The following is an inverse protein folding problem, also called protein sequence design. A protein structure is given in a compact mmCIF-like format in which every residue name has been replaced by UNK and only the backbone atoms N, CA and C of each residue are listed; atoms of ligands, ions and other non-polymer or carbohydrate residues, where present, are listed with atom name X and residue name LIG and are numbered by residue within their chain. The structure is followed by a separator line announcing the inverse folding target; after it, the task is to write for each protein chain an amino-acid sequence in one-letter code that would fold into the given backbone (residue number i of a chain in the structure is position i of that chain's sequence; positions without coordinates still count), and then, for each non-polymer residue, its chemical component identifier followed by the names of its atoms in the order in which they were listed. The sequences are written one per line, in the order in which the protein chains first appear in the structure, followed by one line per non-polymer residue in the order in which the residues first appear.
data_IF_799886731084
#
_entry.id   IF_799886731084
#
_cell.length_a   1.000
_cell.length_b   1.000
_cell.length_c   1.000
_cell.angle_alpha   90.00
_cell.angle_beta   90.00
_cell.angle_gamma   90.00
#
_symmetry.space_group_name_H-M   'P 1'
#
loop_
_entity.id
_entity.type
_entity.pdbx_description
1 polymer ?
#
# COMPACT_ATOMS: atom_id res chain seq x y z
N UNK A 1 14.52 3.51 20.40
CA UNK A 1 13.29 4.49 19.49
C UNK A 1 11.94 3.92 18.74
N UNK A 2 12.48 3.32 17.32
CA UNK A 2 11.71 2.51 16.56
C UNK A 2 11.90 1.44 17.10
N UNK A 3 12.85 1.03 17.47
CA UNK A 3 12.46 -0.83 18.13
C UNK A 3 11.07 -0.71 19.28
N UNK A 4 11.73 -0.07 20.37
CA UNK A 4 10.63 0.53 21.42
C UNK A 4 9.40 0.64 20.83
N UNK A 5 8.77 1.62 19.62
CA UNK A 5 7.88 1.38 19.34
C UNK A 5 6.88 0.48 18.29
N UNK A 6 7.96 -0.73 18.13
CA UNK A 6 7.37 -1.57 17.27
C UNK A 6 6.74 -2.57 18.41
N UNK A 7 7.86 -2.61 19.35
CA UNK A 7 7.83 -3.91 21.00
C UNK A 7 6.29 -3.36 21.68
N UNK A 8 6.25 -2.16 21.31
CA UNK A 8 4.99 -1.39 22.44
C UNK A 8 5.35 -1.24 23.37
N UNK A 9 6.55 -0.41 23.63
CA UNK A 9 7.05 0.20 25.01
C UNK A 9 6.79 1.67 24.63
N UNK A 10 6.79 2.21 23.75
CA UNK A 10 6.93 3.37 23.24
C UNK A 10 5.63 3.97 24.00
N UNK A 11 4.33 3.37 23.61
CA UNK A 11 2.64 3.57 23.85
C UNK A 11 2.22 2.64 25.66
N UNK A 12 2.64 2.35 25.88
CA UNK A 12 2.71 1.18 27.12
C UNK A 12 1.52 1.99 28.40
N UNK A 13 2.16 3.37 28.55
CA UNK A 13 1.18 3.96 29.57
C UNK A 13 -0.34 4.60 28.54
N UNK A 14 -0.43 4.89 27.46
CA UNK A 14 -1.24 5.23 26.91
C UNK A 14 -2.19 3.79 27.27
N UNK A 15 -1.87 2.98 26.52
CA UNK A 15 -2.89 1.73 26.69
C UNK A 15 -2.77 1.44 28.13
N UNK A 16 -2.26 1.34 28.73
CA UNK A 16 -3.13 1.07 30.42
C UNK A 16 -4.03 2.22 30.64
N UNK A 17 -4.19 3.22 30.18
CA UNK A 17 -4.99 4.36 29.95
C UNK A 17 -6.14 4.45 29.29
N UNK A 18 -5.90 3.17 28.35
CA UNK A 18 -7.21 2.81 27.37
C UNK A 18 -7.42 1.08 27.00
N UNK A 19 -7.38 0.97 28.24
CA UNK A 19 -7.39 -0.83 27.92
C UNK A 19 -8.60 -1.62 26.92
N UNK A 20 -9.28 -0.85 26.55
CA UNK A 20 -10.50 -1.47 25.62
C UNK A 20 -10.17 -1.32 24.36
N UNK A 21 -8.71 -0.96 23.79
CA UNK A 21 -8.51 -0.64 22.59
C UNK A 21 -7.47 -2.20 22.46
N UNK A 22 -8.20 -2.27 21.37
CA UNK A 22 -7.85 -3.93 20.73
C UNK A 22 -7.60 -4.31 19.56
N UNK A 23 -6.53 -4.53 18.78
CA UNK A 23 -6.45 -4.96 17.33
C UNK A 23 -7.51 -5.60 16.61
N UNK A 24 -7.95 -6.80 17.48
CA UNK A 24 -8.38 -8.10 17.20
C UNK A 24 -9.70 -7.98 16.56
N UNK A 25 -10.40 -6.91 17.70
CA UNK A 25 -11.81 -6.04 17.70
C UNK A 25 -12.26 -5.62 16.38
N UNK A 26 -11.09 -4.75 15.76
CA UNK A 26 -10.73 -3.67 14.83
C UNK A 26 -10.47 -4.83 13.44
N UNK A 27 -9.57 -5.31 13.26
CA UNK A 27 -10.03 -6.88 12.38
C UNK A 27 -10.91 -7.08 11.92
N UNK A 28 -11.87 -7.54 13.33
CA UNK A 28 -12.68 -8.66 13.29
C UNK A 28 -14.12 -7.44 12.58
N UNK A 29 -14.23 -6.48 13.24
CA UNK A 29 -14.44 -5.56 12.59
C UNK A 29 -14.87 -5.63 10.66
N UNK A 30 -13.05 -5.05 10.59
CA UNK A 30 -13.04 -4.85 9.01
C UNK A 30 -13.51 -6.15 8.48
N UNK A 31 -13.00 -7.40 8.99
CA UNK A 31 -13.30 -8.64 8.30
C UNK A 31 -14.90 -8.67 8.20
N UNK A 32 -15.80 -8.85 9.05
CA UNK A 32 -17.14 -8.97 8.84
C UNK A 32 -17.64 -7.86 7.41
N UNK A 33 -16.93 -7.04 7.60
CA UNK A 33 -17.79 -5.37 6.21
C UNK A 33 -17.30 -6.27 4.85
N UNK A 34 -15.91 -7.12 5.22
CA UNK A 34 -15.15 -7.60 3.81
C UNK A 34 -16.28 -8.56 3.34
N UNK A 35 -16.53 -9.55 4.53
CA UNK A 35 -17.69 -10.40 4.33
C UNK A 35 -18.80 -10.23 3.71
N UNK A 36 -19.11 -9.37 3.87
CA UNK A 36 -21.16 -8.53 3.76
C UNK A 36 -20.65 -8.10 2.16
N UNK A 37 -19.72 -7.35 1.98
CA UNK A 37 -19.17 -6.85 1.10
C UNK A 37 -19.07 -8.15 -0.50
N UNK A 38 -18.04 -8.94 0.17
CA UNK A 38 -17.96 -10.19 -0.91
C UNK A 38 -19.50 -10.99 -0.96
N UNK A 39 -20.33 -11.07 0.05
CA UNK A 39 -21.60 -12.11 0.06
C UNK A 39 -22.66 -10.94 -1.44
N UNK A 40 -22.69 -9.82 -1.28
CA UNK A 40 -23.28 -8.75 -2.04
C UNK A 40 -22.71 -8.86 -3.37
N UNK A 41 -21.67 -8.44 -3.79
CA UNK A 41 -20.49 -8.87 -5.14
C UNK A 41 -21.22 -10.17 -5.81
N UNK A 42 -21.22 -11.41 -5.13
CA UNK A 42 -21.10 -12.82 -5.26
C UNK A 42 -22.60 -12.81 -5.53
N UNK A 43 -23.49 -12.24 -4.93
CA UNK A 43 -25.15 -12.22 -5.49
C UNK A 43 -25.66 -11.32 -6.68
N UNK A 44 -24.49 -10.51 -6.85
CA UNK A 44 -24.65 -9.36 -8.32
C UNK A 44 -23.88 -9.96 -9.16
N UNK A 45 -22.73 -11.40 -9.20
CA UNK A 45 -22.56 -11.74 -10.13
C UNK A 45 -22.93 -12.87 -10.20
N UNK A 46 -23.84 -13.66 -9.75
CA UNK A 46 -24.75 -14.30 -9.90
C UNK A 46 -25.73 -14.26 -10.65
N UNK A 47 -26.77 -13.20 -10.71
CA UNK A 47 -27.59 -12.08 -10.99
C UNK A 47 -27.22 -11.38 -12.53
N UNK A 48 -26.00 -11.67 -13.07
CA UNK A 48 -25.10 -10.60 -14.14
C UNK A 48 -24.75 -12.30 -14.82
N UNK A 49 -24.62 -12.86 -14.48
CA UNK A 49 -24.27 -14.13 -14.85
C UNK A 49 -25.36 -14.93 -15.89
N UNK A 50 -26.52 -15.19 -15.23
CA UNK A 50 -27.87 -15.48 -15.16
C UNK A 50 -28.39 -14.50 -16.47
N UNK A 51 -28.62 -13.15 -16.47
CA UNK A 51 -28.68 -12.10 -17.40
C UNK A 51 -27.96 -12.76 -18.96
N UNK A 52 -26.40 -12.92 -18.93
CA UNK A 52 -25.79 -13.06 -20.08
C UNK A 52 -26.12 -14.26 -20.30
N UNK A 53 -26.35 -15.10 -19.42
CA UNK A 53 -26.91 -16.35 -20.49
C UNK A 53 -28.63 -15.86 -21.20
N UNK A 54 -29.36 -15.96 -20.52
CA UNK A 54 -30.50 -15.42 -21.65
C UNK A 54 -30.62 -14.02 -22.77
N UNK A 55 -29.42 -12.93 -22.34
CA UNK A 55 -28.59 -12.27 -23.36
C UNK A 55 -28.58 -12.96 -24.97
N UNK A 56 -29.37 -12.40 -25.88
CA UNK A 56 -29.53 -12.69 -27.52
C UNK A 56 -28.65 -11.55 -28.55
N UNK A 57 -28.80 -10.32 -28.03
CA UNK A 57 -27.87 -9.08 -28.52
C UNK A 57 -26.54 -9.30 -28.32
N UNK A 58 -25.65 -9.21 -29.02
CA UNK A 58 -24.46 -8.65 -29.10
C UNK A 58 -23.40 -8.14 -27.91
N UNK A 59 -24.05 -7.00 -28.19
CA UNK A 59 -23.74 -5.44 -27.47
C UNK A 59 -23.81 -6.13 -26.21
N UNK A 60 -24.83 -5.59 -25.84
CA UNK A 60 -25.29 -6.48 -24.32
C UNK A 60 -24.81 -7.37 -23.78
N UNK A 61 -24.81 -8.54 -24.60
CA UNK A 61 -23.96 -9.71 -24.34
C UNK A 61 -22.62 -9.59 -23.74
N UNK A 62 -21.71 -8.15 -24.48
CA UNK A 62 -20.13 -7.86 -24.85
C UNK A 62 -20.21 -6.90 -23.40
N UNK A 63 -21.16 -6.39 -23.17
CA UNK A 63 -21.22 -5.78 -21.54
C UNK A 63 -21.36 -6.01 -20.76
N UNK A 64 -22.36 -7.37 -20.47
CA UNK A 64 -22.55 -8.47 -19.10
C UNK A 64 -21.43 -8.77 -19.18
N UNK A 65 -20.55 -9.14 -19.86
CA UNK A 65 -18.85 -9.72 -20.00
C UNK A 65 -17.76 -9.11 -19.63
N UNK A 66 -18.43 -7.82 -19.81
CA UNK A 66 -17.20 -6.60 -19.53
C UNK A 66 -17.73 -6.84 -17.85
N UNK A 67 -19.41 -6.28 -17.35
CA UNK A 67 -19.21 -6.40 -16.02
C UNK A 67 -19.11 -7.74 -14.99
N UNK A 68 -18.95 -8.78 -15.50
CA UNK A 68 -19.25 -10.09 -14.55
C UNK A 68 -17.02 -10.25 -14.52
N UNK A 69 -16.77 -9.53 -15.84
CA UNK A 69 -14.93 -10.07 -15.42
C UNK A 69 -14.50 -8.42 -14.24
N UNK A 70 -15.50 -7.22 -14.32
CA UNK A 70 -15.01 -6.13 -12.98
C UNK A 70 -15.51 -7.06 -11.79
N UNK A 71 -16.54 -7.77 -11.54
CA UNK A 71 -17.35 -7.75 -10.55
C UNK A 71 -16.62 -8.91 -9.87
N UNK A 72 -15.61 -9.95 -10.83
CA UNK A 72 -14.67 -11.39 -10.29
C UNK A 72 -13.18 -10.47 -9.59
N UNK A 73 -13.09 -9.43 -10.72
CA UNK A 73 -11.60 -8.44 -10.53
C UNK A 73 -12.13 -8.20 -8.52
N UNK A 74 -13.33 -7.31 -8.17
CA UNK A 74 -13.60 -7.08 -7.06
C UNK A 74 -13.97 -8.05 -6.09
N UNK A 75 -14.04 -9.06 -6.33
CA UNK A 75 -14.36 -10.30 -5.57
C UNK A 75 -12.76 -10.74 -5.02
N UNK A 76 -11.56 -10.75 -5.88
CA UNK A 76 -10.41 -10.81 -5.46
C UNK A 76 -9.97 -10.03 -4.55
N UNK A 77 -10.32 -8.86 -4.51
CA UNK A 77 -10.17 -7.73 -3.45
C UNK A 77 -10.70 -7.79 -1.86
N UNK A 78 -12.19 -8.90 -1.89
CA UNK A 78 -12.35 -8.44 -0.66
C UNK A 78 -11.84 -10.03 0.22
N UNK A 79 -10.25 -9.23 0.70
CA UNK A 79 -9.15 -10.24 1.61
C UNK A 79 -9.45 -9.83 2.87
N UNK A 80 -9.67 -10.61 3.64
CA UNK A 80 -9.91 -10.85 5.11
C UNK A 80 -8.40 -10.77 5.13
N UNK A 81 -8.51 -9.83 6.79
CA UNK A 81 -6.67 -9.88 7.56
C UNK A 81 -6.96 -11.28 8.49
N UNK A 82 -6.14 -12.02 8.51
CA UNK A 82 -5.63 -13.05 9.30
C UNK A 82 -4.17 -13.01 10.63
N UNK A 83 -4.92 -12.49 11.51
CA UNK A 83 -4.15 -12.13 12.43
C UNK A 83 -2.79 -13.73 12.66
N UNK A 84 -1.94 -13.90 13.01
CA UNK A 84 -0.63 -14.63 13.05
C UNK A 84 -0.66 -15.71 14.67
N UNK A 85 -0.24 -16.48 14.30
CA UNK A 85 -0.64 -17.78 15.95
C UNK A 85 0.58 -16.78 16.29
N UNK A 86 0.71 -16.82 17.53
CA UNK A 86 1.80 -16.41 18.38
C UNK A 86 3.25 -17.15 18.46
N UNK A 87 3.04 -18.79 17.67
CA UNK A 87 4.31 -19.75 16.96
C UNK A 87 5.29 -19.13 15.93
N UNK A 88 4.51 -17.87 15.17
CA UNK A 88 4.84 -17.48 14.16
C UNK A 88 5.12 -15.82 14.74
N UNK A 89 5.18 -15.13 15.58
CA UNK A 89 5.26 -14.01 15.91
C UNK A 89 7.09 -13.96 15.86
N UNK A 90 7.59 -12.76 15.14
CA UNK A 90 8.89 -12.42 15.30
C UNK A 90 9.62 -11.93 17.14
N UNK A 91 8.33 -11.87 17.14
CA UNK A 91 8.54 -10.98 19.16
C UNK A 91 7.60 -11.21 19.44
N UNK A 92 7.66 -10.91 20.88
CA UNK A 92 7.03 -10.57 21.95
C UNK A 92 6.16 -9.14 21.86
N UNK A 93 4.98 -9.07 21.46
CA UNK A 93 4.18 -7.40 21.57
C UNK A 93 3.13 -7.58 22.83
N UNK A 94 2.56 -6.48 22.71
CA UNK A 94 1.46 -6.54 23.68
C UNK A 94 0.14 -7.27 22.87
N UNK A 95 -0.83 -7.85 24.26
CA UNK A 95 -1.68 -9.12 23.82
C UNK A 95 -3.03 -7.90 23.20
N UNK A 96 -3.11 -6.77 22.82
CA UNK A 96 -4.24 -5.70 22.05
C UNK A 96 -3.70 -5.73 21.01
N UNK A 97 -2.03 -6.25 20.71
CA UNK A 97 -1.56 -6.08 19.28
C UNK A 97 -2.00 -7.13 18.83
N UNK A 98 -2.17 -7.24 17.38
CA UNK A 98 -2.20 -8.50 16.07
C UNK A 98 -0.65 -8.73 15.48
N UNK A 99 -0.20 -9.91 15.28
CA UNK A 99 0.55 -9.81 14.22
C UNK A 99 -0.26 -9.68 12.48
N UNK A 100 0.13 -9.21 11.48
CA UNK A 100 -0.32 -9.74 10.36
C UNK A 100 0.24 -9.52 8.94
N UNK A 101 0.10 -10.68 8.00
CA UNK A 101 1.00 -10.47 7.08
C UNK A 101 0.89 -9.10 6.16
N UNK A 102 2.19 -8.51 5.74
CA UNK A 102 1.99 -7.08 4.87
C UNK A 102 1.14 -7.72 3.61
N UNK A 103 0.77 -8.43 2.92
CA UNK A 103 -0.18 -8.67 1.89
C UNK A 103 -1.53 -8.92 1.86
N UNK A 104 -1.88 -8.91 3.44
CA UNK A 104 -3.30 -9.06 3.83
C UNK A 104 -3.71 -7.54 4.44
N UNK A 105 -2.77 -6.77 4.21
CA UNK A 105 -3.45 -4.91 4.93
C UNK A 105 -3.12 -4.42 3.76
N UNK A 106 -2.59 -4.80 2.40
CA UNK A 106 -2.43 -4.04 1.38
C UNK A 106 -2.24 -4.45 -0.05
N UNK A 107 -2.27 -4.12 -0.81
CA UNK A 107 -1.88 -4.22 -2.31
C UNK A 107 -0.93 -3.79 -3.08
N UNK A 108 -0.09 -4.03 -3.81
CA UNK A 108 1.19 -3.92 -4.17
C UNK A 108 1.38 -4.18 -5.51
N UNK A 109 1.67 -3.48 -6.49
CA UNK A 109 2.57 -3.29 -7.31
C UNK A 109 3.55 -2.72 -8.03
N UNK A 110 4.37 -3.31 -8.20
CA UNK A 110 5.67 -2.93 -9.72
C UNK A 110 5.37 -2.18 -10.07
N UNK A 111 5.67 -1.05 -10.87
CA UNK A 111 5.61 -0.66 -12.02
C UNK A 111 6.56 -1.46 -13.35
N UNK A 112 5.81 -1.66 -14.65
CA UNK A 112 5.70 -2.10 -15.89
C UNK A 112 7.03 -2.23 -16.51
N UNK A 113 7.66 -3.40 -15.98
CA UNK A 113 9.30 -3.80 -16.72
C UNK A 113 9.28 -3.17 -18.20
N UNK A 114 10.98 -3.01 -18.17
CA UNK A 114 11.46 -2.07 -19.24
C UNK A 114 10.97 -1.98 -21.06
N UNK A 115 9.56 -2.66 -21.36
CA UNK A 115 9.77 -3.04 -22.46
C UNK A 115 8.04 -2.06 -22.88
N UNK A 116 7.57 -2.12 -21.56
CA UNK A 116 6.00 -1.91 -21.36
C UNK A 116 5.89 -0.06 -21.66
N UNK A 117 6.90 0.35 -21.15
CA UNK A 117 6.74 2.09 -21.25
C UNK A 117 8.33 2.36 -21.96
N UNK A 118 8.62 2.98 -23.24
CA UNK A 118 9.71 2.74 -24.09
C UNK A 118 9.42 4.67 -24.29
N UNK A 119 10.22 5.31 -24.81
CA UNK A 119 10.75 6.49 -25.30
C UNK A 119 10.16 7.01 -26.45
N UNK A 120 9.52 6.23 -27.22
CA UNK A 120 8.87 6.98 -28.36
C UNK A 120 7.35 7.14 -27.84
N UNK A 121 6.77 6.46 -26.74
CA UNK A 121 5.78 6.85 -26.20
C UNK A 121 5.47 8.32 -25.38
N UNK A 122 6.29 8.85 -25.17
CA UNK A 122 6.60 9.85 -24.50
C UNK A 122 6.01 11.27 -25.13
N UNK A 123 4.87 12.00 -24.84
CA UNK A 123 4.81 12.72 -25.35
C UNK A 123 4.95 14.19 -24.49
N UNK A 124 4.61 15.52 -24.80
CA UNK A 124 4.66 16.32 -24.12
C UNK A 124 3.57 16.49 -23.12
N UNK A 125 3.62 17.40 -22.31
CA UNK A 125 2.33 17.64 -21.19
C UNK A 125 1.51 18.34 -21.81
N UNK A 126 0.19 18.06 -21.73
CA UNK A 126 -0.91 18.87 -21.75
C UNK A 126 -2.31 17.81 -21.67
N UNK A 127 -3.56 18.70 -22.30
CA UNK A 127 -4.90 17.77 -22.27
C UNK A 127 -4.58 16.48 -21.92
N UNK A 128 -4.22 15.71 -22.96
CA UNK A 128 -4.45 14.36 -22.99
C UNK A 128 -3.15 13.56 -22.71
N UNK A 129 -2.43 14.64 -21.90
CA UNK A 129 -1.00 13.67 -21.47
C UNK A 129 -0.93 13.01 -19.79
N UNK A 130 -0.54 11.95 -19.71
CA UNK A 130 -0.90 11.48 -18.07
C UNK A 130 0.70 11.41 -18.08
N UNK A 131 0.88 11.72 -16.70
CA UNK A 131 2.16 11.98 -16.26
C UNK A 131 2.62 10.35 -15.58
N UNK A 132 4.23 10.37 -16.05
CA UNK A 132 4.55 9.06 -15.33
C UNK A 132 5.40 9.78 -13.86
N UNK A 133 5.13 9.09 -13.31
CA UNK A 133 6.06 8.57 -11.59
C UNK A 133 7.53 8.31 -11.93
N UNK A 134 8.24 8.86 -11.45
CA UNK A 134 10.04 7.94 -11.23
C UNK A 134 10.17 8.06 -10.10
N UNK A 135 11.38 7.32 -9.94
CA UNK A 135 12.09 7.22 -8.81
C UNK A 135 12.04 8.90 -7.86
N UNK A 136 12.67 9.88 -8.92
CA UNK A 136 12.63 11.32 -8.20
C UNK A 136 11.56 11.89 -7.13
N UNK A 137 10.16 11.55 -7.45
CA UNK A 137 8.86 11.41 -7.01
C UNK A 137 8.86 10.96 -5.34
N UNK A 138 9.36 9.58 -5.33
CA UNK A 138 9.59 9.05 -4.33
C UNK A 138 11.05 9.78 -3.46
N UNK A 139 12.11 9.87 -3.94
CA UNK A 139 13.02 10.30 -3.02
C UNK A 139 13.22 11.79 -2.24
N UNK A 140 12.09 12.86 -3.43
CA UNK A 140 12.33 14.03 -3.12
C UNK A 140 10.72 14.60 -2.61
N UNK A 141 10.10 13.44 -2.36
CA UNK A 141 8.70 13.75 -2.24
C UNK A 141 7.96 14.30 -2.31
N UNK A 142 7.72 14.34 -3.86
CA UNK A 142 6.85 15.60 -4.47
C UNK A 142 6.56 14.79 -6.11
N UNK A 143 5.12 14.90 -6.24
CA UNK A 143 4.12 14.80 -7.20
C UNK A 143 4.53 15.41 -8.34
N UNK A 144 4.91 16.88 -8.64
CA UNK A 144 4.96 17.55 -9.45
C UNK A 144 6.47 16.84 -10.25
N UNK A 145 7.65 16.82 -9.27
CA UNK A 145 8.65 16.77 -10.02
C UNK A 145 8.68 15.71 -11.50
N UNK A 146 9.11 15.47 -12.49
CA UNK A 146 9.31 14.81 -13.73
C UNK A 146 8.59 15.57 -14.77
N UNK A 147 8.81 14.81 -16.12
CA UNK A 147 8.81 15.66 -17.11
C UNK A 147 7.94 14.57 -18.59
N UNK A 148 7.95 13.72 -18.05
CA UNK A 148 7.36 13.12 -18.52
C UNK A 148 6.67 12.16 -18.70
N UNK A 149 4.98 12.17 -19.74
CA UNK A 149 3.91 12.08 -20.06
C UNK A 149 3.95 11.01 -20.99
N UNK A 150 2.82 10.23 -21.05
CA UNK A 150 2.37 9.08 -21.75
C UNK A 150 0.56 10.07 -22.64
N UNK A 151 0.30 9.34 -24.08
CA UNK A 151 -1.28 9.77 -24.49
C UNK A 151 -2.37 8.61 -23.42
N UNK A 152 -3.05 9.48 -23.61
CA UNK A 152 -4.67 8.37 -22.55
C UNK A 152 -4.55 7.06 -23.56
N UNK A 153 -4.20 7.08 -24.92
CA UNK A 153 -4.33 5.42 -25.64
C UNK A 153 -3.29 4.61 -25.14
N UNK A 154 -1.99 4.92 -24.39
CA UNK A 154 -0.98 4.08 -23.70
C UNK A 154 -1.29 3.94 -22.26
N UNK A 155 -1.92 5.30 -21.33
CA UNK A 155 -2.26 5.15 -20.03
C UNK A 155 -3.71 3.82 -19.86
N UNK A 156 -5.05 3.64 -21.05
CA UNK A 156 -5.41 2.63 -20.80
C UNK A 156 -4.71 1.23 -20.88
N UNK A 157 -3.63 1.20 -21.51
CA UNK A 157 -2.97 -0.08 -21.61
C UNK A 157 -2.39 -0.38 -20.32
N UNK A 158 -2.04 0.29 -19.68
CA UNK A 158 -1.25 0.67 -18.57
C UNK A 158 -1.96 1.06 -16.96
N UNK A 159 -3.23 1.06 -17.33
CA UNK A 159 -3.90 1.90 -16.38
C UNK A 159 -3.67 1.06 -14.35
N UNK A 160 -3.87 -0.33 -14.51
CA UNK A 160 -3.30 -1.17 -13.85
C UNK A 160 -2.22 -0.36 -12.94
N UNK A 161 -1.56 0.34 -13.49
CA UNK A 161 -0.26 1.16 -12.80
C UNK A 161 -0.67 2.49 -12.25
N UNK A 162 -2.06 2.97 -12.86
CA UNK A 162 -2.07 4.24 -12.12
C UNK A 162 -1.79 4.46 -10.66
N UNK A 163 -2.01 5.37 -10.30
CA UNK A 163 -1.36 6.06 -8.71
C UNK A 163 -2.68 7.24 -8.44
N UNK A 164 -3.62 6.57 -7.00
CA UNK A 164 -4.51 7.51 -6.44
C UNK A 164 -3.88 8.09 -5.54
N UNK A 165 -4.87 9.18 -5.07
CA UNK A 165 -4.19 9.96 -3.85
C UNK A 165 -4.56 8.76 -2.34
N UNK A 166 -3.20 8.84 -1.82
CA UNK A 166 -3.05 7.96 -0.45
C UNK A 166 -2.51 6.47 -0.91
N UNK A 167 -2.46 6.36 -2.08
CA UNK A 167 -1.00 5.60 -2.75
C UNK A 167 0.15 5.74 -1.96
N UNK A 168 0.93 4.69 -1.46
CA UNK A 168 2.61 5.00 -1.47
C UNK A 168 3.39 4.48 -2.40
N UNK A 169 4.13 5.18 -3.06
CA UNK A 169 5.05 5.06 -3.56
C UNK A 169 6.40 4.93 -3.52
N UNK A 170 6.91 3.85 -3.79
CA UNK A 170 8.49 2.93 -2.60
C UNK A 170 9.18 3.14 -3.70
N UNK A 171 10.90 3.52 -4.11
CA UNK A 171 11.77 3.57 -4.67
C UNK A 171 12.61 2.14 -4.85
N UNK A 172 12.64 1.76 -5.79
CA UNK A 172 12.78 -0.14 -6.13
C UNK A 172 14.72 0.12 -6.45
N UNK A 173 14.45 0.83 -7.61
CA UNK A 173 15.91 0.88 -8.09
C UNK A 173 17.43 2.41 -7.66
N UNK A 174 18.77 2.38 -7.31
CA UNK A 174 19.05 3.30 -7.14
C UNK A 174 19.29 3.29 -5.48
N UNK A 175 18.59 4.74 -5.08
CA UNK A 175 17.92 4.39 -3.50
C UNK A 175 16.97 4.20 -3.42
N UNK A 176 17.19 2.90 -2.71
CA UNK A 176 16.11 1.98 -2.49
C UNK A 176 15.03 2.76 -1.12
N UNK A 177 13.87 2.24 -1.16
CA UNK A 177 13.25 2.22 -0.16
C UNK A 177 12.70 3.81 0.57
N UNK A 178 13.24 4.77 -0.07
CA UNK A 178 12.59 5.94 -0.21
C UNK A 178 10.56 5.94 -0.60
N UNK A 179 9.85 6.41 0.42
CA UNK A 179 8.26 6.47 0.29
C UNK A 179 7.78 7.80 0.24
N UNK A 180 6.72 7.88 -0.43
CA UNK A 180 6.22 9.16 -0.63
C UNK A 180 4.85 8.43 -0.60
N UNK A 181 4.03 9.59 0.09
CA UNK A 181 2.37 9.68 -0.29
C UNK A 181 1.95 9.93 -1.15
N UNK A 182 1.21 9.87 -2.15
CA UNK A 182 0.20 10.30 -3.02
C UNK A 182 -0.92 11.33 -2.38
N UNK A 183 -0.45 12.99 -2.75
CA UNK A 183 -1.37 13.82 -2.03
C UNK A 183 -2.62 13.92 -2.81
N UNK A 184 -3.39 14.25 -2.05
CA UNK A 184 -4.67 14.64 -2.44
C UNK A 184 -4.44 15.95 -3.82
N UNK A 185 -5.51 15.56 -5.06
CA UNK A 185 -5.37 16.27 -6.03
C UNK A 185 -3.78 16.24 -6.98
N UNK A 186 -3.00 14.78 -6.30
CA UNK A 186 -1.63 14.76 -7.64
C UNK A 186 -2.41 14.61 -8.54
N UNK A 187 -0.95 14.86 -10.01
CA UNK A 187 -1.96 14.92 -11.24
C UNK A 187 -2.06 13.07 -12.11
N UNK A 188 -2.78 13.19 -12.43
CA UNK A 188 -3.41 11.44 -12.65
C UNK A 188 -1.95 10.96 -13.29
N UNK A 189 -1.77 10.10 -13.11
CA UNK A 189 -0.23 9.11 -13.29
C UNK A 189 -0.19 7.74 -13.44
N UNK A 190 0.93 7.13 -13.95
CA UNK A 190 1.38 6.10 -13.53
C UNK A 190 2.79 6.05 -13.13
N UNK A 191 3.42 4.53 -12.70
CA UNK A 191 4.67 4.54 -12.27
C UNK A 191 5.17 3.91 -13.00
N UNK A 192 6.57 4.06 -13.30
CA UNK A 192 7.19 3.55 -13.72
C UNK A 192 8.37 2.33 -13.27
N UNK A 193 9.37 1.73 -14.13
CA UNK A 193 9.88 0.66 -13.41
C UNK A 193 10.72 0.53 -12.24
N UNK A 194 11.06 1.83 -11.87
CA UNK A 194 11.67 1.97 -10.91
C UNK A 194 11.05 2.31 -9.13
N UNK A 195 9.85 1.89 -9.50
CA UNK A 195 9.01 2.68 -8.70
C UNK A 195 8.03 0.77 -8.33
N UNK A 196 7.48 1.19 -6.73
CA UNK A 196 6.47 0.28 -6.49
C UNK A 196 5.34 0.32 -5.74
N UNK A 197 4.06 0.62 -6.16
CA UNK A 197 2.72 1.06 -5.15
C UNK A 197 2.13 0.33 -4.27
N UNK A 198 1.97 0.97 -3.28
CA UNK A 198 1.41 -0.09 -2.05
C UNK A 198 0.16 0.96 -1.66
N UNK A 199 -1.20 0.14 -1.53
CA UNK A 199 -2.41 1.07 -1.51
C UNK A 199 -3.34 -0.23 -0.05
N UNK A 200 -3.09 0.40 0.71
CA UNK A 200 -3.32 0.10 1.92
C UNK A 200 -5.52 -0.35 2.56
N UNK A 201 -5.45 -1.39 2.58
CA UNK A 201 -6.99 -1.34 2.94
C UNK A 201 -7.74 -0.52 4.21
N UNK A 202 -6.81 0.11 4.81
CA UNK A 202 -7.51 0.80 5.68
C UNK A 202 -6.48 2.32 5.26
N UNK A 203 -6.82 3.23 5.04
CA UNK A 203 -6.18 4.50 4.88
C UNK A 203 -5.74 5.27 6.15
N UNK A 204 -6.23 5.09 7.58
CA UNK A 204 -6.17 5.29 8.88
C UNK A 204 -4.71 4.62 9.16
N UNK A 205 -4.33 3.75 8.90
CA UNK A 205 -3.19 2.91 8.76
C UNK A 205 -2.11 3.60 8.08
N UNK A 206 -1.81 4.46 7.31
CA UNK A 206 -0.96 5.14 6.35
C UNK A 206 0.23 6.05 7.20
N UNK A 207 -0.01 6.84 8.34
CA UNK A 207 1.43 7.14 8.85
C UNK A 207 1.75 6.19 9.74
N UNK A 208 1.16 5.16 10.67
CA UNK A 208 2.29 4.05 11.11
C UNK A 208 2.95 3.19 10.21
N UNK A 209 2.55 2.59 9.21
CA UNK A 209 2.68 2.29 8.10
C UNK A 209 4.15 2.70 7.71
N UNK A 210 3.93 3.64 7.21
CA UNK A 210 4.43 4.55 6.71
C UNK A 210 6.24 4.30 7.60
N UNK A 211 6.38 4.77 8.20
CA UNK A 211 7.04 4.61 9.42
C UNK A 211 7.87 3.27 9.86
N UNK A 212 6.94 2.41 10.11
CA UNK A 212 7.00 0.88 10.49
C UNK A 212 7.95 0.20 9.01
N UNK A 213 7.35 0.61 7.82
CA UNK A 213 7.67 0.04 6.33
C UNK A 213 9.20 0.40 6.16
N UNK A 214 9.28 1.98 6.39
CA UNK A 214 10.96 2.76 6.53
C UNK A 214 11.66 2.01 7.05
N UNK A 215 11.76 2.03 8.40
CA UNK A 215 12.23 0.68 10.07
C UNK A 215 12.90 -0.15 8.81
N UNK A 216 11.59 -1.48 8.65
CA UNK A 216 11.58 -2.70 7.84
C UNK A 216 12.64 -2.78 6.88
N UNK A 217 12.63 -1.71 5.84
CA UNK A 217 13.33 -1.67 4.57
C UNK A 217 14.70 -1.67 4.94
N UNK A 218 15.07 -0.66 5.67
CA UNK A 218 16.69 0.04 6.36
C UNK A 218 16.77 -1.20 7.54
N UNK A 219 16.78 -1.87 8.14
CA UNK A 219 16.96 -3.21 9.06
C UNK A 219 17.18 -4.12 7.44
N UNK A 220 16.31 -4.38 7.17
CA UNK A 220 16.71 -5.59 6.02
C UNK A 220 17.89 -5.00 4.93
N UNK A 221 18.18 -3.61 5.04
CA UNK A 221 19.44 -3.56 4.33
C UNK A 221 20.97 -3.59 5.20
N UNK A 222 20.16 -3.27 6.34
CA UNK A 222 21.79 -3.26 7.10
C UNK A 222 21.86 -4.92 7.72
N UNK A 223 20.84 -5.71 7.48
CA UNK A 223 21.30 -7.40 7.53
C UNK A 223 21.71 -8.10 6.21
N UNK A 224 21.53 -7.55 5.36
CA UNK A 224 22.35 -8.18 3.92
C UNK A 224 23.91 -7.38 4.07
N UNK A 225 23.83 -6.15 4.76
CA UNK A 225 24.95 -5.35 4.80
C UNK A 225 26.87 -5.86 5.60
N UNK A 226 26.34 -7.24 5.87
CA UNK A 226 28.02 -7.89 6.10
C UNK A 226 28.46 -8.17 4.81
N UNK A 227 27.55 -8.06 3.67
CA UNK A 227 28.30 -8.43 2.54
C UNK A 227 28.19 -7.35 1.14
N UNK A 228 26.95 -6.62 1.10
CA UNK A 228 26.36 -5.66 0.60
C UNK A 228 25.04 -4.55 1.38
N UNK A 229 24.90 -3.52 1.14
CA UNK A 229 23.77 -2.99 0.96
C UNK A 229 22.51 -3.37 0.09
N UNK A 230 21.47 -4.07 0.83
CA UNK A 230 20.22 -4.48 -0.08
C UNK A 230 20.66 -3.62 -1.44
N UNK A 231 20.55 -4.38 -2.45
CA UNK A 231 20.87 -3.85 -3.72
C UNK A 231 19.10 -4.08 -4.21
N UNK A 232 18.25 -4.41 -4.27
CA UNK A 232 17.03 -4.33 -4.17
C UNK A 232 15.98 -4.40 -3.76
N UNK A 233 14.72 -4.10 -3.78
CA UNK A 233 13.54 -4.33 -3.08
C UNK A 233 13.25 -6.11 -3.25
N UNK A 234 13.10 -6.35 -2.15
CA UNK A 234 12.70 -7.82 -1.91
C UNK A 234 11.83 -8.06 -3.03
N UNK A 235 11.45 -9.06 -3.65
CA UNK A 235 10.10 -10.00 -4.53
C UNK A 235 9.54 -9.52 -3.73
N UNK A 236 7.62 -9.17 -4.58
CA UNK A 236 6.66 -9.11 -3.88
C UNK A 236 6.26 -10.00 -3.30
N UNK A 237 6.25 -11.47 -3.41
CA UNK A 237 6.09 -12.64 -3.00
C UNK A 237 6.99 -12.74 -1.88
N UNK A 238 8.10 -12.26 -1.40
CA UNK A 238 8.85 -12.37 -0.28
C UNK A 238 7.90 -11.14 0.93
N UNK A 239 7.87 -9.48 -0.06
CA UNK A 239 7.02 -8.47 0.76
C UNK A 239 6.20 -9.33 1.28
N UNK A 240 5.00 -9.69 0.22
CA UNK A 240 3.65 -10.11 0.77
C UNK A 240 3.85 -10.74 2.77
N UNK A 241 4.48 -11.75 2.82
CA UNK A 241 4.85 -12.59 3.64
C UNK A 241 5.77 -11.85 5.21
N UNK A 242 6.28 -10.53 4.87
CA UNK A 242 6.07 -10.16 5.76
C UNK A 242 5.25 -9.62 7.13
N UNK A 243 5.79 -9.87 8.84
CA UNK A 243 5.20 -9.91 9.40
C UNK A 243 4.96 -8.87 9.92
N UNK A 244 3.82 -7.42 10.05
CA UNK A 244 3.74 -6.22 10.56
C UNK A 244 2.94 -6.30 12.12
N UNK A 245 3.45 -5.76 13.16
CA UNK A 245 2.83 -5.53 14.33
C UNK A 245 1.60 -4.32 14.41
N UNK A 246 0.52 -4.91 14.13
CA UNK A 246 -0.53 -3.74 14.14
C UNK A 246 -1.03 -3.90 15.77
N UNK A 247 -0.89 -2.41 16.32
CA UNK A 247 -1.63 -1.76 16.95
C UNK A 247 -2.98 -1.49 17.16
N UNK A 248 -3.90 -1.33 17.58
CA UNK A 248 -5.32 -0.58 17.33
C UNK A 248 -5.35 0.00 17.06
N UNK A 249 -6.22 1.55 16.23
CA UNK A 249 -5.90 2.18 15.13
C UNK A 249 -5.84 3.77 16.49
N UNK A 250 -6.06 3.97 17.34
CA UNK A 250 -5.77 5.14 18.71
C UNK A 250 -4.50 4.86 18.93
N UNK A 251 -3.68 3.75 19.30
CA UNK A 251 -2.67 3.67 19.87
C UNK A 251 -1.68 3.65 18.81
N UNK A 252 -1.88 4.08 17.23
CA UNK A 252 -1.37 3.66 16.06
C UNK A 252 -0.78 5.27 16.15
N UNK A 253 -2.19 5.52 16.18
CA UNK A 253 -2.52 7.57 16.06
C UNK A 253 -1.40 7.94 17.15
N UNK A 254 -1.51 7.88 18.29
CA UNK A 254 -0.38 7.85 19.54
C UNK A 254 1.23 8.05 19.60
N UNK A 255 1.67 6.62 18.62
CA UNK A 255 2.69 6.23 18.55
C UNK A 255 3.28 7.19 17.76
N UNK A 256 2.26 7.27 16.00
CA UNK A 256 3.09 8.38 15.21
C UNK A 256 2.88 9.72 16.09
N UNK A 257 2.46 10.15 16.23
CA UNK A 257 2.34 11.68 17.55
C UNK A 257 3.67 11.86 18.14
N UNK A 258 3.87 10.77 18.75
CA UNK A 258 5.64 10.89 19.97
C UNK A 258 6.56 11.02 19.39
N UNK A 259 6.76 10.07 18.03
CA UNK A 259 7.60 10.08 16.67
C UNK A 259 7.38 11.34 16.42
N UNK A 260 6.74 11.62 15.74
CA UNK A 260 6.70 13.30 14.70
C UNK A 260 7.11 14.21 15.90
N UNK A 261 6.87 14.46 17.17
CA UNK A 261 7.25 15.36 17.85
C UNK A 261 8.84 14.84 18.05
N UNK A 262 9.66 13.85 18.45
CA UNK A 262 10.91 13.59 18.62
C UNK A 262 11.42 13.60 17.80
N UNK A 263 10.85 13.35 16.26
CA UNK A 263 11.85 13.71 15.46
C UNK A 263 11.94 15.17 15.02
N UNK A 264 11.22 15.92 15.48
CA UNK A 264 10.85 17.42 14.84
C UNK A 264 12.09 18.46 16.28
N UNK A 265 11.88 17.64 17.16
CA UNK A 265 12.72 18.49 18.59
C UNK A 265 14.16 18.18 18.21
N UNK A 266 14.51 16.66 17.43
CA UNK A 266 16.21 16.32 16.72
C UNK A 266 16.31 17.22 15.75
N UNK A 267 15.65 17.48 14.82
CA UNK A 267 15.84 18.50 13.87
C UNK A 267 16.15 19.64 14.24
N UNK A 268 15.08 20.78 15.59
CA UNK A 268 15.38 21.80 16.55
C UNK A 268 17.15 21.54 16.80
N UNK A 269 17.35 20.80 17.62
CA UNK A 269 18.42 20.69 18.62
C UNK A 269 19.86 20.17 17.34
N UNK A 270 19.92 20.43 16.24
CA UNK A 270 20.39 20.72 14.72
C UNK A 270 20.69 21.77 14.49
N UNK A 271 20.38 22.99 14.98
CA UNK A 271 20.82 23.97 14.96
C UNK A 271 21.75 24.64 16.02
N UNK A 272 23.07 24.42 15.81
CA UNK A 272 24.02 24.68 16.34
C UNK A 272 25.35 23.65 15.52
#
# INVERSE_FOLDING_TARGET
MLKLALEGSLSKLYRRSSPTLCAFDEINTYNEAIKEKRKNLEKELKKCEKEFKLEKDKEQKAFFKSQIQILKKELTKCKEITPLNLSEAPFEIPSTWAWVKLGDICEMKKGPFGSAITKDMFIPNGNNAVKIYEQKNAIQKSETLGEYYISLEHFEKLKQFEVFENDIIVSCAGTIGEIFRIPKNAPKGIINQALMKIKLVNEEWIPYFMIFFDFLIKQKSQENSKGSAIKNIPPLDILKNFSIPLPPLKEQEHITQILDTLFTLKKGLRVD
#
